data_IF_782018939376
#
_entry.id   IF_782018939376
#
_cell.length_a   1.000
_cell.length_b   1.000
_cell.length_c   1.000
_cell.angle_alpha   90.00
_cell.angle_beta   90.00
_cell.angle_gamma   90.00
#
_symmetry.space_group_name_H-M   'P 1'
#
loop_
_entity.id
_entity.type
_entity.pdbx_description
1 polymer ?
#
# COMPACT_ATOMS: atom_id res chain seq x y z
N UNK A 1 19.73 16.37 34.99
CA UNK A 1 19.72 16.79 33.64
C UNK A 1 19.04 15.58 33.04
N UNK A 2 17.81 15.56 33.14
CA UNK A 2 16.91 14.53 32.60
C UNK A 2 16.92 14.12 30.79
N UNK A 3 17.78 12.96 30.73
CA UNK A 3 17.70 12.87 29.19
C UNK A 3 16.62 11.25 28.88
N UNK A 4 15.47 11.22 29.54
CA UNK A 4 14.64 10.22 28.71
C UNK A 4 14.55 10.42 27.14
N UNK A 5 15.52 9.71 26.56
CA UNK A 5 15.16 9.43 25.50
C UNK A 5 14.56 7.76 25.37
N UNK A 6 13.44 7.47 24.53
CA UNK A 6 13.19 6.75 24.11
C UNK A 6 13.79 6.35 22.86
N UNK A 7 14.40 5.09 22.13
CA UNK A 7 14.70 4.87 20.65
C UNK A 7 13.43 4.60 20.46
N UNK A 8 13.04 4.88 19.13
CA UNK A 8 11.77 4.23 18.50
C UNK A 8 12.64 3.65 16.82
N UNK A 9 11.97 3.03 15.81
CA UNK A 9 12.57 2.70 15.47
C UNK A 9 10.94 1.94 14.13
N UNK A 10 11.76 1.66 12.86
CA UNK A 10 10.73 0.67 12.18
C UNK A 10 10.56 -0.61 12.39
N UNK A 11 9.61 -1.64 13.53
CA UNK A 11 10.11 -2.77 13.92
C UNK A 11 9.01 -3.74 12.96
N UNK A 12 8.26 -3.20 11.96
CA UNK A 12 7.54 -4.05 11.18
C UNK A 12 6.76 -3.77 9.51
N UNK A 13 7.00 -3.65 8.62
CA UNK A 13 5.68 -2.86 7.47
C UNK A 13 5.51 -4.15 6.75
N UNK A 14 3.79 -3.94 6.19
CA UNK A 14 3.21 -5.00 5.60
C UNK A 14 2.79 -3.55 4.14
N UNK A 15 2.37 -4.72 3.47
CA UNK A 15 1.71 -3.85 2.51
C UNK A 15 0.68 -4.50 1.86
N UNK A 16 -0.59 -4.39 1.01
CA UNK A 16 -1.32 -4.70 0.39
C UNK A 16 -1.86 -3.97 -0.98
N UNK A 17 -2.22 -4.68 -1.88
CA UNK A 17 -2.56 -4.14 -3.00
C UNK A 17 -3.89 -4.97 -3.93
N UNK A 18 -4.56 -4.18 -4.27
CA UNK A 18 -6.16 -4.53 -4.77
C UNK A 18 -6.01 -5.73 -5.91
N UNK A 19 -6.49 -6.62 -6.20
CA UNK A 19 -6.27 -7.90 -7.06
C UNK A 19 -6.33 -7.77 -8.27
N UNK A 20 -7.51 -6.99 -8.52
CA UNK A 20 -7.29 -6.23 -10.40
C UNK A 20 -6.17 -5.22 -10.76
N UNK A 21 -5.56 -6.23 -11.63
CA UNK A 21 -4.72 -5.15 -12.53
C UNK A 21 -5.26 -4.42 -13.78
N UNK A 22 -5.03 -3.69 -13.94
CA UNK A 22 -5.34 -2.55 -15.23
C UNK A 22 -3.80 -1.93 -15.78
N UNK A 23 -3.59 -2.85 -16.90
CA UNK A 23 -2.05 -2.62 -17.69
C UNK A 23 -2.34 -1.40 -18.54
N UNK A 24 -0.98 -0.64 -19.06
CA UNK A 24 -1.35 0.65 -19.64
C UNK A 24 -2.10 -0.31 -21.20
N UNK A 25 -2.07 -1.37 -21.79
CA UNK A 25 -2.96 -1.62 -22.94
C UNK A 25 -4.58 -1.20 -22.96
N UNK A 26 -5.16 -1.89 -21.45
CA UNK A 26 -6.67 -1.60 -21.00
C UNK A 26 -6.46 0.04 -20.71
N UNK A 27 -5.61 0.34 -20.51
CA UNK A 27 -5.45 1.85 -20.24
C UNK A 27 -5.62 2.60 -21.62
N UNK A 28 -5.44 2.82 -22.81
CA UNK A 28 -5.21 3.21 -23.71
C UNK A 28 -6.97 3.09 -24.08
N UNK A 29 -7.51 1.73 -23.75
CA UNK A 29 -9.10 1.85 -24.32
C UNK A 29 -9.85 2.82 -23.12
N UNK A 30 -9.12 3.10 -22.44
CA UNK A 30 -10.32 3.72 -21.89
C UNK A 30 -9.93 5.88 -22.05
N UNK A 31 -8.59 6.08 -22.21
CA UNK A 31 -8.11 7.74 -22.69
C UNK A 31 -7.09 7.48 -23.39
N UNK A 32 -7.27 8.74 -23.85
CA UNK A 32 -5.70 8.87 -25.30
C UNK A 32 -5.02 9.21 -24.71
N UNK A 33 -4.07 7.64 -24.52
CA UNK A 33 -2.46 7.25 -24.61
C UNK A 33 -1.99 6.42 -24.94
N UNK A 34 -0.41 6.21 -24.55
CA UNK A 34 -0.32 5.07 -25.11
C UNK A 34 1.23 4.36 -24.29
N UNK A 35 1.22 3.20 -24.01
CA UNK A 35 2.41 2.21 -23.34
C UNK A 35 3.27 3.12 -23.23
N UNK A 36 4.04 3.45 -24.71
CA UNK A 36 5.29 3.74 -24.70
C UNK A 36 5.27 5.47 -24.07
N UNK A 37 4.43 6.36 -24.34
CA UNK A 37 4.51 7.47 -23.60
C UNK A 37 4.20 7.47 -22.32
N UNK A 38 3.15 6.67 -21.73
CA UNK A 38 3.27 5.86 -20.01
C UNK A 38 4.45 5.63 -18.97
N UNK A 39 5.10 4.63 -19.84
CA UNK A 39 6.35 4.04 -19.53
C UNK A 39 7.72 5.10 -19.59
N UNK A 40 8.20 5.63 -20.88
CA UNK A 40 8.99 7.16 -21.17
C UNK A 40 8.85 8.21 -19.84
N UNK A 41 7.27 8.29 -19.62
CA UNK A 41 7.23 9.60 -18.52
C UNK A 41 7.22 9.27 -17.10
N UNK A 42 6.41 8.12 -16.70
CA UNK A 42 6.61 7.69 -15.31
C UNK A 42 7.19 6.14 -15.09
N UNK A 43 7.82 5.21 -15.97
CA UNK A 43 8.18 4.23 -15.45
C UNK A 43 6.85 2.98 -15.36
N UNK A 44 5.94 3.49 -15.44
CA UNK A 44 4.18 2.38 -14.48
C UNK A 44 4.06 1.85 -15.99
N UNK A 45 4.04 0.01 -15.93
CA UNK A 45 3.58 -0.82 -16.66
C UNK A 45 2.49 -1.33 -16.58
N UNK A 46 2.05 -1.14 -15.29
CA UNK A 46 0.40 -1.57 -14.46
C UNK A 46 0.60 -1.15 -13.27
N UNK A 47 -1.06 -0.65 -12.68
CA UNK A 47 -1.65 -0.84 -11.35
C UNK A 47 -2.25 -1.66 -11.19
N UNK A 48 -2.68 -1.61 -10.24
CA UNK A 48 -3.48 -2.35 -9.05
C UNK A 48 -5.35 -1.26 -8.74
N UNK A 49 -6.31 -1.78 -8.72
CA UNK A 49 -7.34 -0.79 -9.08
C UNK A 49 -8.27 -1.34 -8.16
N UNK A 50 -9.06 -0.85 -6.57
CA UNK A 50 -9.78 -1.53 -5.72
C UNK A 50 -11.44 -1.97 -6.45
N UNK A 51 -11.76 -2.91 -6.18
CA UNK A 51 -12.90 -2.99 -6.12
C UNK A 51 -14.32 -2.46 -5.76
N UNK A 52 -15.56 -2.48 -6.47
CA UNK A 52 -16.39 -1.44 -6.07
C UNK A 52 -16.86 -1.95 -4.21
N UNK A 53 -16.37 -3.05 -4.32
CA UNK A 53 -16.93 -2.94 -2.71
C UNK A 53 -15.31 -3.48 -1.60
N UNK A 54 -14.82 -3.06 -1.97
CA UNK A 54 -13.05 -2.98 -1.26
C UNK A 54 -13.03 -1.36 -0.96
N UNK A 55 -13.28 -0.78 0.35
CA UNK A 55 -12.58 0.33 0.29
C UNK A 55 -11.50 0.68 1.20
N UNK A 56 -11.03 1.77 0.96
CA UNK A 56 -9.27 2.05 1.97
C UNK A 56 -9.30 1.81 3.30
N UNK A 57 -10.36 1.59 3.95
CA UNK A 57 -9.87 0.98 5.44
C UNK A 57 -9.87 -0.64 5.14
N UNK A 58 -9.86 -1.39 4.14
CA UNK A 58 -9.71 -2.81 3.96
C UNK A 58 -8.32 -3.31 3.43
N UNK A 59 -8.32 -2.36 2.42
CA UNK A 59 -6.58 -2.17 2.42
C UNK A 59 -5.32 -1.78 3.17
N UNK A 60 -6.11 -0.71 3.97
CA UNK A 60 -5.26 -0.44 5.31
C UNK A 60 -5.39 -1.72 6.09
N UNK A 61 -6.22 -2.36 6.54
CA UNK A 61 -6.47 -3.41 7.47
C UNK A 61 -5.80 -4.30 7.18
N UNK A 62 -5.66 -4.74 6.08
CA UNK A 62 -4.43 -6.17 5.54
C UNK A 62 -2.86 -5.55 5.11
N UNK A 63 -2.77 -4.61 5.13
CA UNK A 63 -1.43 -3.94 4.88
C UNK A 63 -1.22 -4.13 6.59
N UNK A 64 -1.88 -3.58 7.34
CA UNK A 64 -1.62 -3.30 9.31
C UNK A 64 -1.70 -4.98 9.75
N UNK A 65 -2.21 -5.79 9.28
CA UNK A 65 -1.99 -6.80 9.69
C UNK A 65 -0.81 -7.41 9.51
N UNK A 66 -0.45 -7.84 8.26
CA UNK A 66 0.57 -7.71 7.49
C UNK A 66 2.03 -7.48 8.40
N UNK A 67 2.20 -5.75 8.52
CA UNK A 67 2.84 -5.16 9.36
C UNK A 67 2.68 -5.75 10.61
N UNK A 68 2.23 -5.92 11.42
CA UNK A 68 1.81 -6.55 12.78
C UNK A 68 2.51 -8.35 12.69
N UNK A 69 1.88 -8.87 11.83
CA UNK A 69 2.72 -10.00 11.48
C UNK A 69 4.28 -10.25 11.35
N UNK A 70 4.71 -9.09 10.55
CA UNK A 70 6.19 -9.19 9.92
C UNK A 70 6.97 -8.58 11.75
N UNK A 71 6.19 -7.67 12.71
CA UNK A 71 6.92 -7.24 13.17
C UNK A 71 6.92 -8.29 15.21
N UNK A 72 5.70 -9.14 14.91
CA UNK A 72 5.93 -10.31 15.50
C UNK A 72 4.89 -9.82 16.70
N UNK A 73 3.86 -9.06 16.21
CA UNK A 73 3.38 -8.62 17.27
C UNK A 73 1.74 -8.30 17.13
N UNK A 74 1.11 -8.48 18.37
CA UNK A 74 -0.28 -8.84 18.31
C UNK A 74 -1.34 -7.26 18.33
N UNK A 75 -2.38 -6.97 18.04
CA UNK A 75 -3.14 -5.93 17.78
C UNK A 75 -3.13 -5.43 18.72
N UNK A 76 -3.55 -6.39 20.25
CA UNK A 76 -3.92 -5.92 21.64
C UNK A 76 -2.56 -4.72 22.12
N UNK A 77 -2.09 -5.47 21.85
CA UNK A 77 -0.31 -3.78 21.89
C UNK A 77 -0.93 -2.92 21.62
N UNK A 78 -1.18 -2.47 20.75
CA UNK A 78 -1.17 -0.75 19.74
C UNK A 78 -2.07 0.26 20.85
N UNK A 79 -1.24 1.18 20.83
CA UNK A 79 -2.00 1.88 21.93
C UNK A 79 -2.44 3.05 20.77
N UNK A 80 -2.01 3.01 19.56
CA UNK A 80 -2.48 4.30 18.32
C UNK A 80 -2.28 3.26 17.15
N UNK A 81 -3.98 4.03 16.55
CA UNK A 81 -3.32 3.86 14.92
C UNK A 81 -3.97 5.26 14.23
N UNK A 82 -3.63 5.96 13.71
CA UNK A 82 -2.94 7.06 12.81
C UNK A 82 -3.58 6.55 11.20
#
# INVERSE_FOLDING_TARGET
MNSNLRPVGIIGTGKYVPEKILTNHDLEQMVETSDEWIVSRTGIRQRHIAAPDEATSDLAYHAAVNALKSAGMHARILNLLL
#
